data_IF_900254157939
#
_entry.id   IF_900254157939
#
_cell.length_a   1.000
_cell.length_b   1.000
_cell.length_c   1.000
_cell.angle_alpha   90.00
_cell.angle_beta   90.00
_cell.angle_gamma   90.00
#
_symmetry.space_group_name_H-M   'P 1'
#
loop_
_entity.id
_entity.type
_entity.pdbx_description
1 polymer ?
#
# COMPACT_ATOMS: atom_id res chain seq x y z
N UNK A 1 -13.92 -2.45 -7.60
CA UNK A 1 -13.97 -3.79 -7.27
C UNK A 1 -12.73 -4.29 -7.07
N UNK A 2 -12.13 -4.02 -5.57
CA UNK A 2 -10.71 -5.03 -5.65
C UNK A 2 -10.92 -6.38 -5.88
N UNK A 3 -9.96 -6.83 -6.87
CA UNK A 3 -10.16 -8.14 -7.15
C UNK A 3 -9.81 -9.00 -5.69
N UNK A 4 -10.57 -10.16 -5.13
CA UNK A 4 -9.78 -11.19 -3.68
C UNK A 4 -8.52 -11.25 -4.26
N UNK A 5 -7.23 -10.46 -3.56
CA UNK A 5 -6.36 -11.52 -3.67
C UNK A 5 -6.06 -13.14 -3.46
N UNK A 6 -5.43 -13.76 -4.17
CA UNK A 6 -5.25 -14.84 -4.19
C UNK A 6 -4.29 -15.23 -3.27
N UNK A 7 -4.76 -16.54 -2.87
CA UNK A 7 -3.39 -16.96 -1.58
C UNK A 7 -2.52 -17.38 -1.63
N UNK A 8 -0.70 -17.05 -1.13
CA UNK A 8 0.14 -17.08 -1.95
C UNK A 8 0.14 -18.91 -2.21
N UNK A 9 0.76 -19.25 -3.39
CA UNK A 9 1.02 -20.36 -3.94
C UNK A 9 2.44 -19.92 -4.60
N UNK A 10 3.67 -20.69 -4.09
CA UNK A 10 4.71 -21.17 -5.07
C UNK A 10 4.88 -21.12 -6.48
N UNK A 11 3.54 -22.07 -6.77
CA UNK A 11 3.82 -22.70 -8.65
C UNK A 11 3.53 -20.98 -8.99
N UNK A 12 2.34 -20.37 -9.05
CA UNK A 12 2.24 -19.22 -9.32
C UNK A 12 3.20 -18.35 -8.80
N UNK A 13 3.69 -18.04 -8.01
CA UNK A 13 4.92 -17.09 -8.30
C UNK A 13 6.05 -17.55 -9.12
N UNK A 14 6.71 -18.31 -9.20
CA UNK A 14 7.79 -18.99 -10.28
C UNK A 14 6.04 -18.82 -12.13
N UNK A 15 4.95 -19.22 -11.98
CA UNK A 15 4.55 -18.59 -12.83
C UNK A 15 4.66 -16.86 -13.64
N UNK A 16 4.35 -16.05 -12.11
CA UNK A 16 4.80 -14.55 -12.57
C UNK A 16 6.17 -14.51 -12.88
N UNK A 17 7.06 -15.03 -11.91
CA UNK A 17 8.41 -14.69 -12.45
C UNK A 17 8.57 -15.24 -14.02
N UNK A 18 8.62 -16.11 -14.64
CA UNK A 18 8.94 -16.67 -15.79
C UNK A 18 8.24 -15.83 -16.57
N UNK A 19 6.64 -15.32 -16.82
CA UNK A 19 6.34 -14.69 -17.13
C UNK A 19 6.94 -12.91 -17.48
N UNK A 20 8.42 -12.48 -17.01
CA UNK A 20 9.20 -10.74 -16.66
C UNK A 20 10.08 -11.43 -16.63
N UNK A 21 10.56 -12.26 -16.27
CA UNK A 21 12.16 -12.55 -16.01
C UNK A 21 13.38 -12.15 -17.56
N UNK A 22 12.55 -12.05 -18.62
CA UNK A 22 13.28 -11.35 -19.70
C UNK A 22 13.24 -10.16 -20.14
N UNK A 23 12.62 -8.76 -19.19
CA UNK A 23 12.00 -7.98 -19.16
C UNK A 23 13.77 -7.15 -18.61
N UNK A 24 13.82 -6.25 -19.49
CA UNK A 24 14.62 -5.14 -18.91
C UNK A 24 14.33 -4.33 -17.27
N UNK A 25 14.84 -4.83 -16.10
CA UNK A 25 14.45 -4.38 -14.91
C UNK A 25 13.55 -5.01 -14.33
N UNK A 26 13.96 -6.37 -14.65
CA UNK A 26 12.91 -7.32 -14.59
C UNK A 26 12.55 -7.27 -12.52
N UNK A 27 13.13 -6.97 -12.07
CA UNK A 27 13.01 -7.21 -10.68
C UNK A 27 11.65 -5.90 -10.05
N UNK A 28 11.51 -4.89 -10.46
CA UNK A 28 10.47 -4.05 -9.64
C UNK A 28 9.22 -4.64 -10.57
N UNK A 29 9.08 -5.12 -11.83
CA UNK A 29 8.13 -5.39 -12.41
C UNK A 29 7.57 -6.61 -12.18
N UNK A 30 8.37 -7.83 -11.85
CA UNK A 30 7.94 -8.75 -10.75
C UNK A 30 7.51 -8.49 -9.69
N UNK A 31 8.14 -7.61 -8.77
CA UNK A 31 7.65 -7.62 -7.30
C UNK A 31 5.98 -6.53 -7.58
N UNK A 32 6.02 -5.95 -8.56
CA UNK A 32 4.58 -5.24 -9.01
C UNK A 32 3.70 -6.57 -8.97
N UNK A 33 3.78 -7.56 -9.78
CA UNK A 33 3.27 -8.22 -10.13
C UNK A 33 2.81 -9.61 -8.85
N UNK A 34 3.75 -9.74 -8.31
CA UNK A 34 3.59 -10.50 -6.77
C UNK A 34 2.26 -9.55 -6.22
N UNK A 35 2.79 -8.39 -5.51
CA UNK A 35 1.93 -7.60 -4.87
C UNK A 35 0.41 -7.28 -6.01
N UNK A 36 0.34 -7.28 -7.10
CA UNK A 36 -0.92 -7.25 -7.68
C UNK A 36 -1.65 -8.70 -7.22
N UNK A 37 -1.27 -9.95 -7.44
CA UNK A 37 -1.69 -11.45 -6.96
C UNK A 37 -1.75 -11.59 -6.07
N UNK A 38 -1.40 -11.28 -4.84
CA UNK A 38 -1.18 -11.58 -3.41
C UNK A 38 -1.95 -10.45 -2.57
N UNK A 39 -1.45 -9.78 -3.37
CA UNK A 39 -2.38 -8.46 -1.72
C UNK A 39 -0.60 -7.56 -1.41
N UNK A 40 0.57 -7.96 -1.90
CA UNK A 40 1.58 -7.95 -0.69
C UNK A 40 2.89 -9.00 -1.37
N UNK A 41 4.52 -8.63 -1.00
CA UNK A 41 5.36 -9.87 -1.51
C UNK A 41 5.51 -10.76 -0.85
N UNK A 42 5.68 -11.67 -1.41
CA UNK A 42 5.50 -12.47 -0.16
C UNK A 42 6.56 -13.17 0.47
N UNK A 43 7.58 -13.17 0.81
CA UNK A 43 9.06 -13.64 1.83
C UNK A 43 9.33 -14.59 1.08
N UNK A 44 9.05 -15.64 0.64
CA UNK A 44 9.74 -16.52 0.09
C UNK A 44 9.62 -16.47 -1.83
N UNK A 45 8.94 -15.51 -1.93
CA UNK A 45 9.40 -14.70 -3.15
C UNK A 45 10.57 -13.92 -3.94
N UNK A 46 11.43 -13.58 -2.74
CA UNK A 46 12.31 -12.90 -2.95
C UNK A 46 13.89 -14.06 -3.15
N UNK A 47 14.30 -15.25 -2.80
CA UNK A 47 15.04 -16.00 -3.04
C UNK A 47 14.70 -16.22 -4.18
N UNK A 48 13.14 -16.40 -4.80
CA UNK A 48 13.08 -17.09 -5.94
C UNK A 48 13.23 -16.15 -7.03
N UNK A 49 13.25 -15.37 -6.79
CA UNK A 49 12.92 -13.90 -7.67
C UNK A 49 14.66 -13.17 -8.39
N UNK A 50 15.33 -13.69 -6.36
CA UNK A 50 16.78 -13.76 -6.72
C UNK A 50 17.82 -14.74 -7.60
N UNK A 51 16.89 -15.92 -7.31
CA UNK A 51 17.45 -16.74 -8.61
C UNK A 51 17.48 -16.78 -9.99
N UNK A 52 16.06 -16.71 -10.05
CA UNK A 52 15.75 -16.39 -11.72
C UNK A 52 16.59 -15.30 -12.35
N UNK A 53 16.47 -14.39 -11.72
CA UNK A 53 17.14 -13.13 -12.18
C UNK A 53 18.79 -13.12 -12.27
N UNK A 54 19.65 -14.18 -11.47
CA UNK A 54 21.00 -14.14 -11.39
C UNK A 54 21.36 -13.19 -10.17
N UNK A 55 20.88 -12.51 -9.40
CA UNK A 55 21.04 -11.23 -8.64
C UNK A 55 21.29 -12.13 -6.60
N UNK A 56 21.68 -11.87 -5.86
CA UNK A 56 21.42 -11.96 -4.90
C UNK A 56 20.19 -11.43 -3.79
N UNK A 57 19.95 -12.37 -2.92
CA UNK A 57 18.83 -11.96 -2.46
C UNK A 57 18.94 -10.60 -1.57
N UNK A 58 20.10 -10.25 -1.58
CA UNK A 58 20.04 -8.63 -0.66
C UNK A 58 19.87 -7.64 -1.60
N UNK A 59 19.98 -7.32 -2.98
CA UNK A 59 19.86 -7.06 -4.10
C UNK A 59 18.33 -6.90 -4.32
N UNK A 60 17.41 -8.60 -4.60
CA UNK A 60 15.97 -8.28 -4.32
C UNK A 60 15.37 -7.61 -2.98
N UNK A 61 15.89 -7.87 -1.87
CA UNK A 61 15.28 -7.41 -0.60
C UNK A 61 15.60 -5.81 -0.85
N UNK A 62 17.12 -5.35 -1.31
CA UNK A 62 16.97 -4.08 -0.84
C UNK A 62 15.81 -3.11 -2.29
N UNK A 63 15.61 -3.66 -3.47
CA UNK A 63 14.81 -3.09 -4.01
C UNK A 63 13.42 -2.99 -3.56
N UNK A 64 12.34 -4.26 -3.06
CA UNK A 64 11.76 -4.58 -2.40
C UNK A 64 11.54 -3.54 -1.05
N UNK A 65 12.19 -3.16 -0.75
CA UNK A 65 12.28 -2.27 1.02
C UNK A 65 12.73 -1.03 0.89
N UNK A 66 13.12 -0.69 -0.44
CA UNK A 66 13.59 0.97 -0.90
C UNK A 66 12.15 1.70 -1.20
N UNK A 67 11.25 0.56 -2.33
CA UNK A 67 10.06 1.34 -2.70
C UNK A 67 8.81 1.11 -1.45
N UNK A 68 8.40 2.12 -0.93
CA UNK A 68 7.55 1.72 0.43
C UNK A 68 6.10 1.43 -0.04
N UNK A 69 5.85 1.38 -1.58
CA UNK A 69 4.21 0.65 -1.58
C UNK A 69 4.09 -0.55 -1.53
N UNK A 70 5.67 -1.34 -1.63
CA UNK A 70 5.58 -3.02 -1.44
C UNK A 70 5.57 -3.25 -0.06
N UNK A 71 4.06 -4.18 0.70
CA UNK A 71 3.89 -4.96 1.49
C UNK A 71 4.59 -5.93 2.15
N UNK A 72 5.12 -6.25 3.27
CA UNK A 72 5.32 -7.80 3.48
C UNK A 72 4.39 -8.50 3.98
N UNK A 73 3.14 -7.42 4.67
CA UNK A 73 1.83 -8.68 4.70
C UNK A 73 0.40 -7.49 4.06
N UNK A 74 -0.40 -8.47 3.87
CA UNK A 74 -1.22 -8.03 3.31
C UNK A 74 -2.79 -7.56 3.61
N UNK A 75 -3.02 -6.19 3.06
CA UNK A 75 -3.56 -5.03 3.55
C UNK A 75 -5.11 -5.54 4.14
N UNK A 76 -5.49 -4.51 4.35
CA UNK A 76 -6.62 -4.76 4.93
C UNK A 76 -7.78 -4.71 3.63
N UNK A 77 -9.40 -5.11 4.03
CA UNK A 77 -10.34 -4.86 3.08
C UNK A 77 -10.44 -3.37 1.99
N UNK A 78 -10.19 -2.27 2.61
CA UNK A 78 -9.53 -1.07 2.78
C UNK A 78 -8.60 -0.30 2.89
N UNK A 79 -8.10 0.37 2.35
CA UNK A 79 -6.73 0.95 2.60
C UNK A 79 -7.19 2.31 2.02
N UNK A 80 -6.88 3.55 3.58
CA UNK A 80 -7.07 4.69 3.78
C UNK A 80 -5.78 5.37 4.05
N UNK A 81 -5.47 5.93 2.89
CA UNK A 81 -4.08 6.96 2.53
C UNK A 81 -4.43 8.30 2.95
N UNK A 82 -3.71 8.43 4.16
CA UNK A 82 -3.98 10.67 4.55
C UNK A 82 -2.69 10.87 3.66
N UNK A 83 -2.41 12.15 3.38
CA UNK A 83 -1.58 12.64 2.75
C UNK A 83 -0.66 13.27 3.89
N UNK A 84 0.72 13.36 4.22
CA UNK A 84 1.28 13.57 4.87
C UNK A 84 2.27 14.69 4.48
N UNK A 85 2.46 15.24 3.46
CA UNK A 85 3.07 15.93 2.56
C UNK A 85 2.94 17.44 3.20
N UNK A 86 4.21 18.31 3.22
CA UNK A 86 3.47 19.88 3.43
C UNK A 86 2.25 20.64 3.43
N UNK A 87 1.96 20.86 1.92
CA UNK A 87 0.74 21.34 1.98
C UNK A 87 -0.61 20.65 2.96
N UNK A 88 -0.25 19.28 3.16
CA UNK A 88 -1.51 18.94 3.77
C UNK A 88 -1.23 19.11 5.40
N UNK A 89 0.03 19.08 5.38
CA UNK A 89 0.28 19.27 7.13
C UNK A 89 -0.04 20.95 7.09
N UNK A 90 0.79 21.82 6.63
CA UNK A 90 0.39 23.15 6.58
C UNK A 90 -1.21 22.97 6.95
N UNK A 91 -2.20 22.30 6.35
CA UNK A 91 -3.76 22.71 6.19
C UNK A 91 -4.04 22.14 7.55
N UNK A 92 -3.76 21.62 8.75
CA UNK A 92 -3.91 21.20 9.24
C UNK A 92 -4.42 19.12 9.27
N UNK A 93 -3.28 19.13 8.30
CA UNK A 93 -3.30 17.53 8.11
C UNK A 93 -3.06 16.26 9.21
N UNK A 94 -2.51 17.52 9.82
CA UNK A 94 -1.37 16.48 11.29
C UNK A 94 -3.15 15.63 12.29
N UNK A 95 -3.87 17.20 12.72
CA UNK A 95 -4.95 16.91 13.24
C UNK A 95 -6.03 15.66 12.91
N UNK A 96 -6.36 15.86 11.44
CA UNK A 96 -6.55 14.60 10.85
C UNK A 96 -6.27 13.35 11.26
N UNK A 97 -5.42 13.31 10.77
CA UNK A 97 -4.28 12.17 11.72
C UNK A 97 -4.77 11.87 12.53
N UNK A 98 -3.98 12.21 13.52
CA UNK A 98 -4.38 11.74 14.71
C UNK A 98 -5.97 11.42 15.00
N UNK A 99 -7.10 12.14 14.30
CA UNK A 99 -8.73 11.91 14.06
C UNK A 99 -8.63 10.17 13.88
N UNK A 100 -7.80 9.97 12.91
CA UNK A 100 -8.26 8.65 12.05
C UNK A 100 -7.56 7.72 12.93
N UNK A 101 -6.80 7.70 13.34
CA UNK A 101 -5.92 7.25 14.30
C UNK A 101 -6.92 6.74 15.53
N UNK A 102 -7.58 7.81 16.22
CA UNK A 102 -8.02 7.49 17.38
C UNK A 102 -9.16 6.90 16.81
N UNK A 103 -10.35 7.00 15.74
CA UNK A 103 -11.19 6.38 15.40
C UNK A 103 -11.02 5.29 15.16
N UNK A 104 -9.89 4.93 14.58
CA UNK A 104 -9.38 3.16 14.29
C UNK A 104 -8.99 2.47 15.04
N UNK A 105 -8.24 3.11 16.26
CA UNK A 105 -8.24 2.62 17.16
C UNK A 105 -6.66 1.94 17.35
N UNK A 106 -5.63 2.54 15.79
CA UNK A 106 -4.73 1.80 15.35
C UNK A 106 -3.48 3.21 14.91
N UNK A 107 -2.17 2.90 15.25
CA UNK A 107 -1.39 4.27 14.43
C UNK A 107 -1.44 4.14 12.52
N UNK A 108 -1.09 5.00 12.09
CA UNK A 108 -0.29 4.97 10.61
C UNK A 108 0.39 4.13 10.36
N UNK A 109 0.32 3.09 9.71
CA UNK A 109 1.28 2.23 8.83
C UNK A 109 0.55 1.19 9.41
N UNK A 110 -0.48 0.70 10.07
CA UNK A 110 -1.11 -0.51 10.65
C UNK A 110 -2.40 -1.18 10.11
N UNK A 111 -2.73 -1.62 10.33
CA UNK A 111 -4.54 -2.25 10.25
C UNK A 111 -5.11 -2.57 11.30
N UNK A 112 -6.18 -2.39 10.73
CA UNK A 112 -7.47 -2.75 12.38
C UNK A 112 -7.40 -4.25 12.28
N UNK A 113 -7.75 -4.77 13.71
CA UNK A 113 -7.54 -6.01 14.11
C UNK A 113 -8.81 -6.84 13.52
N UNK A 114 -9.57 -6.19 12.72
CA UNK A 114 -10.73 -7.02 12.18
C UNK A 114 -10.16 -7.46 10.77
N UNK A 115 -8.93 -7.20 10.52
CA UNK A 115 -8.66 -6.99 8.86
C UNK A 115 -9.29 -5.86 7.88
N UNK A 116 -9.93 -5.01 8.46
CA UNK A 116 -11.34 -3.59 7.55
C UNK A 116 -10.06 -3.15 6.79
N UNK A 117 -9.50 -2.17 7.64
CA UNK A 117 -8.83 -1.33 7.40
C UNK A 117 -7.85 -0.75 7.62
N UNK A 118 -6.65 -0.85 6.35
CA UNK A 118 -5.25 -0.33 6.76
C UNK A 118 -5.26 1.03 6.57
N UNK A 119 -4.29 1.82 7.59
CA UNK A 119 -4.22 3.28 7.57
C UNK A 119 -2.96 3.66 7.01
N UNK A 120 -2.87 4.32 5.96
CA UNK A 120 -1.36 4.41 5.38
C UNK A 120 -1.05 6.21 5.17
N UNK A 121 0.25 6.25 5.64
CA UNK A 121 0.57 7.51 4.94
C UNK A 121 0.58 7.80 3.53
N UNK A 122 0.54 8.60 2.73
CA UNK A 122 1.14 8.75 1.56
C UNK A 122 1.40 10.43 1.32
N UNK A 123 2.41 10.36 0.50
CA UNK A 123 3.43 12.02 0.36
C UNK A 123 3.26 12.57 -1.05
N UNK A 124 2.20 13.28 -0.84
CA UNK A 124 1.50 13.77 -2.17
C UNK A 124 0.56 13.16 -3.06
N UNK A 125 -0.83 13.32 -3.16
CA UNK A 125 -1.90 12.73 -3.81
C UNK A 125 -2.00 13.85 -5.28
N UNK A 126 -0.86 15.15 -5.15
CA UNK A 126 -1.07 15.87 -6.10
C UNK A 126 -2.29 16.80 -6.33
N UNK A 127 -2.75 16.93 -4.91
CA UNK A 127 -4.35 17.69 -4.75
C UNK A 127 -3.85 18.94 -4.02
N UNK A 128 -2.33 19.36 -3.93
CA UNK A 128 -2.02 20.37 -2.87
C UNK A 128 -2.63 21.79 -2.93
N UNK A 129 -3.39 22.00 -3.80
CA UNK A 129 -4.21 23.62 -4.23
C UNK A 129 -5.34 23.28 -3.34
N UNK A 130 -6.25 21.99 -3.25
CA UNK A 130 -7.29 21.23 -2.43
C UNK A 130 -7.14 20.51 -1.07
N UNK A 131 -5.89 20.93 -0.37
CA UNK A 131 -5.08 20.51 1.11
C UNK A 131 -6.45 20.53 2.07
N UNK A 132 -6.02 19.80 2.64
CA UNK A 132 -5.89 18.53 3.13
C UNK A 132 -6.53 17.31 2.31
N UNK A 133 -5.65 16.61 1.79
CA UNK A 133 -6.33 15.16 1.14
C UNK A 133 -5.90 13.73 1.99
N UNK A 134 -6.82 13.01 1.25
CA UNK A 134 -6.92 11.71 1.09
C UNK A 134 -7.58 10.92 -0.03
N UNK A 135 -6.96 9.39 -0.22
CA UNK A 135 -7.32 8.36 -0.70
C UNK A 135 -7.70 7.47 -0.20
N UNK A 136 -9.29 6.49 -0.54
CA UNK A 136 -9.53 5.35 0.28
C UNK A 136 -9.57 4.93 -1.09
N UNK A 137 -9.29 3.93 -1.18
CA UNK A 137 -9.43 2.37 -2.45
C UNK A 137 -9.16 3.21 -3.89
N UNK A 138 -8.11 4.14 -3.99
CA UNK A 138 -7.84 4.37 -5.09
C UNK A 138 -8.23 6.00 -5.57
N UNK A 139 -9.81 5.67 -4.64
CA UNK A 139 -10.23 7.27 -4.83
C UNK A 139 -9.63 8.52 -4.14
N UNK A 140 -9.44 9.43 -4.73
CA UNK A 140 -8.63 10.96 -4.26
C UNK A 140 -9.84 11.55 -3.61
N UNK A 141 -9.38 12.23 -2.27
CA UNK A 141 -10.66 13.19 -1.70
C UNK A 141 -9.59 14.40 -1.17
N UNK A 142 -10.32 15.76 -1.86
CA UNK A 142 -9.49 16.92 -1.30
C UNK A 142 -10.35 17.71 -0.63
N UNK A 143 -10.09 18.89 0.02
CA UNK A 143 -10.44 19.49 1.22
C UNK A 143 -11.00 19.04 2.51
N UNK A 144 -10.26 18.02 2.72
CA UNK A 144 -10.54 16.79 3.87
C UNK A 144 -10.38 17.77 5.07
N UNK A 145 -11.74 17.68 5.60
CA UNK A 145 -12.68 18.11 6.64
C UNK A 145 -13.05 16.71 8.02
N UNK A 146 -13.23 17.72 9.31
CA UNK A 146 -13.45 16.31 10.16
C UNK A 146 -14.50 15.43 9.49
N UNK A 147 -15.42 16.20 8.79
CA UNK A 147 -16.61 15.37 8.82
C UNK A 147 -16.65 14.09 7.22
N UNK A 148 -15.82 14.62 6.54
CA UNK A 148 -15.05 13.89 5.45
C UNK A 148 -15.00 13.39 5.82
N UNK A 149 -13.44 13.29 6.38
CA UNK A 149 -12.25 12.28 7.05
C UNK A 149 -13.62 10.87 8.12
N UNK A 150 -14.77 11.47 8.62
CA UNK A 150 -15.20 10.52 9.19
C UNK A 150 -15.97 9.99 8.53
N UNK A 151 -16.63 10.18 7.19
CA UNK A 151 -17.33 9.64 6.30
C UNK A 151 -16.34 8.48 5.54
N UNK A 152 -15.30 9.04 5.27
CA UNK A 152 -14.25 8.01 4.58
C UNK A 152 -14.45 7.10 5.76
N UNK A 153 -13.70 7.25 7.17
CA UNK A 153 -13.43 6.12 7.89
C UNK A 153 -14.93 5.31 7.85
N UNK A 154 -16.05 5.60 8.30
CA UNK A 154 -17.23 4.91 8.45
C UNK A 154 -17.42 4.26 7.16
N UNK A 155 -17.49 4.82 5.76
CA UNK A 155 -17.46 4.10 4.38
C UNK A 155 -16.09 2.39 4.55
N UNK A 156 -14.97 2.87 5.02
CA UNK A 156 -13.63 1.83 5.16
C UNK A 156 -14.64 0.68 6.22
N UNK A 157 -15.07 1.40 7.47
CA UNK A 157 -15.03 0.32 8.01
C UNK A 157 -16.92 -0.78 8.01
N UNK A 158 -17.27 -0.49 6.37
CA UNK A 158 -18.54 -1.03 6.33
C UNK A 158 -18.19 -2.52 5.70
#
# INVERSE_FOLDING_TARGET
MMSANEPWNEARGAEIIAEHDKLEGATLVILHAMQEAFGYVPEPAIPMIASALSLSRAEVHGVFTFYHDFRSEPAGRHVLKLCRAEACQAAGGDALAARAEAKLGISIGNTTADSRVTLEPIYCLGLCATAPSAMLDGRVVGRLDEARLDALVAEAQR
#
